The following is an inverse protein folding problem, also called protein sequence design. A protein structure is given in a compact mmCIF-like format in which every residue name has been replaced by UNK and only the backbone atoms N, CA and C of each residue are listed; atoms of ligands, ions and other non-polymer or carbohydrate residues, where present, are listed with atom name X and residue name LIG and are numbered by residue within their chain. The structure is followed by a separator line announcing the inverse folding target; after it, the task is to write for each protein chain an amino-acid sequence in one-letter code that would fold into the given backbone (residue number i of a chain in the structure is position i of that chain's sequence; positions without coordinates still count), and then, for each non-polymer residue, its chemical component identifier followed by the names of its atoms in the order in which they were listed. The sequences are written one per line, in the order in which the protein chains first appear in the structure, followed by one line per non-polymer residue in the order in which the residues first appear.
data_IF_870310922528
#
_entry.id   IF_870310922528
#
_cell.length_a   1.000
_cell.length_b   1.000
_cell.length_c   1.000
_cell.angle_alpha   90.00
_cell.angle_beta   90.00
_cell.angle_gamma   90.00
#
_symmetry.space_group_name_H-M   'P 1'
#
loop_
_entity.id
_entity.type
_entity.pdbx_description
1 polymer ?
#
# COMPACT_ATOMS: atom_id res chain seq x y z
N UNK A 1 3.19 -5.89 -13.69
CA UNK A 1 3.75 -5.16 -14.67
C UNK A 1 5.12 -4.28 -13.93
N UNK A 2 5.67 -4.18 -14.89
CA UNK A 2 6.90 -3.10 -14.67
C UNK A 2 6.70 -1.95 -13.71
N UNK A 3 7.02 -1.61 -13.13
CA UNK A 3 6.53 -0.64 -12.12
C UNK A 3 5.80 -0.59 -10.75
N UNK A 4 5.09 -1.93 -10.29
CA UNK A 4 3.78 -1.64 -9.04
C UNK A 4 4.92 -2.82 -8.06
N UNK A 5 6.30 -2.82 -7.86
CA UNK A 5 7.29 -2.66 -6.93
C UNK A 5 7.74 -0.93 -6.51
N UNK A 6 7.90 -0.29 -7.35
CA UNK A 6 7.76 0.94 -7.00
C UNK A 6 6.79 2.17 -6.51
N UNK A 7 5.82 1.44 -7.40
CA UNK A 7 4.57 2.57 -6.45
C UNK A 7 4.29 1.45 -4.91
N UNK A 8 3.90 0.41 -5.08
CA UNK A 8 3.88 -0.02 -3.47
C UNK A 8 5.44 0.40 -2.56
N UNK A 9 6.37 0.42 -2.90
CA UNK A 9 7.71 0.78 -2.29
C UNK A 9 7.02 2.79 -1.74
N UNK A 10 6.65 3.26 -2.94
CA UNK A 10 6.18 4.91 -2.75
C UNK A 10 5.22 4.78 -1.90
N UNK A 11 4.18 3.54 -2.11
CA UNK A 11 3.28 3.88 -0.79
C UNK A 11 3.44 3.63 0.30
N UNK A 12 4.81 2.92 0.88
CA UNK A 12 5.16 2.89 2.08
C UNK A 12 5.95 4.14 2.70
N UNK A 13 6.77 4.92 1.68
CA UNK A 13 7.84 5.78 1.59
C UNK A 13 6.87 7.32 2.16
N UNK A 14 5.52 7.32 1.03
CA UNK A 14 4.42 8.03 1.02
C UNK A 14 3.96 7.98 2.56
N UNK A 15 3.55 6.81 3.41
CA UNK A 15 3.19 6.32 4.55
C UNK A 15 3.70 7.26 5.41
N UNK A 16 4.62 7.63 5.64
CA UNK A 16 5.70 8.37 6.49
C UNK A 16 5.20 9.91 6.89
N UNK A 17 4.18 10.69 6.06
CA UNK A 17 3.89 11.89 6.07
C UNK A 17 2.43 12.04 6.51
N UNK A 18 2.18 10.44 6.42
CA UNK A 18 0.63 10.03 7.62
C UNK A 18 0.56 11.33 8.61
N UNK A 19 -0.49 11.94 9.33
CA UNK A 19 -1.10 12.48 10.35
C UNK A 19 -1.46 10.93 11.89
N UNK A 20 -0.92 11.33 12.55
CA UNK A 20 -1.17 10.57 14.03
C UNK A 20 -1.64 11.15 14.67
N UNK A 21 -2.85 11.39 14.75
CA UNK A 21 -3.88 11.51 16.13
C UNK A 21 -4.71 10.18 16.68
N UNK A 22 -5.94 10.56 16.84
CA UNK A 22 -7.16 9.45 17.22
C UNK A 22 -7.11 8.11 16.13
N UNK A 23 -6.07 8.31 15.34
CA UNK A 23 -6.02 7.06 14.55
C UNK A 23 -5.27 7.51 13.52
N UNK A 24 -4.90 6.22 12.30
CA UNK A 24 -4.17 6.84 11.38
C UNK A 24 -4.80 7.18 10.58
N UNK A 25 -4.22 8.40 9.99
CA UNK A 25 -4.98 9.12 8.51
C UNK A 25 -4.38 8.96 7.52
N UNK A 26 -5.30 9.40 5.94
CA UNK A 26 -4.76 9.08 4.84
C UNK A 26 -3.34 10.22 4.87
N UNK A 27 -2.63 9.67 3.59
CA UNK A 27 -1.79 10.26 3.22
C UNK A 27 -2.44 11.36 2.29
N UNK A 28 -1.39 13.04 2.65
CA UNK A 28 -1.84 14.27 2.57
C UNK A 28 -1.32 14.37 0.76
N UNK A 29 -2.48 14.77 0.39
CA UNK A 29 -2.47 15.35 -1.24
C UNK A 29 -0.97 15.67 -2.10
N UNK A 30 -0.89 16.30 -1.08
CA UNK A 30 0.62 17.34 -1.03
C UNK A 30 1.79 16.25 -1.56
N UNK A 31 1.97 15.53 -0.33
CA UNK A 31 2.95 14.62 -0.65
C UNK A 31 2.90 13.24 -1.82
N UNK A 32 1.54 13.64 -2.33
CA UNK A 32 1.78 12.46 -3.15
C UNK A 32 1.68 13.04 -4.48
N UNK A 33 1.24 14.29 -4.89
CA UNK A 33 1.49 15.28 -5.79
C UNK A 33 3.15 15.71 -6.03
N UNK A 34 3.59 16.27 -5.09
CA UNK A 34 5.04 16.19 -4.92
C UNK A 34 6.06 14.85 -5.05
N UNK A 35 5.68 13.89 -5.05
CA UNK A 35 6.21 12.58 -5.15
C UNK A 35 6.07 12.52 -7.08
N UNK A 36 4.73 12.73 -7.30
CA UNK A 36 4.86 12.50 -9.07
C UNK A 36 5.91 13.59 -9.42
N UNK A 37 5.74 14.84 -8.75
CA UNK A 37 6.54 16.06 -9.86
C UNK A 37 8.31 15.42 -9.75
N UNK A 38 8.49 14.81 -8.42
CA UNK A 38 10.14 14.93 -8.30
C UNK A 38 10.54 13.41 -8.87
N UNK A 39 9.51 12.81 -9.41
CA UNK A 39 9.95 11.05 -10.14
C UNK A 39 9.59 11.63 -11.56
N UNK A 40 9.33 12.49 -12.01
CA UNK A 40 9.05 13.16 -13.40
C UNK A 40 8.29 11.98 -13.88
N UNK A 41 6.97 11.72 -13.76
CA UNK A 41 5.95 10.93 -13.96
C UNK A 41 5.28 11.56 -15.25
N UNK A 42 4.68 11.30 -16.19
CA UNK A 42 3.55 11.86 -17.47
C UNK A 42 2.51 12.27 -16.95
N UNK A 43 1.76 13.17 -16.74
CA UNK A 43 0.17 13.25 -16.80
C UNK A 43 -0.06 11.98 -16.24
N UNK A 44 -0.39 11.05 -17.76
CA UNK A 44 -1.47 9.60 -17.57
C UNK A 44 -0.69 8.87 -16.67
N UNK A 45 0.79 8.75 -16.43
CA UNK A 45 1.23 7.85 -15.06
C UNK A 45 1.28 8.34 -13.72
N UNK A 46 0.69 9.63 -13.55
CA UNK A 46 1.02 10.89 -12.25
C UNK A 46 -0.26 10.27 -11.96
N UNK A 47 -1.24 10.21 -12.85
CA UNK A 47 -3.16 10.09 -12.20
C UNK A 47 -2.93 9.09 -12.12
N UNK A 48 -2.44 7.74 -13.16
CA UNK A 48 -2.48 6.20 -12.30
C UNK A 48 -2.02 6.33 -11.47
N UNK A 49 -0.73 6.62 -10.77
CA UNK A 49 -0.06 6.47 -9.40
C UNK A 49 -0.70 7.09 -8.57
N UNK A 50 -1.74 8.45 -8.82
CA UNK A 50 -2.45 8.82 -7.96
C UNK A 50 -3.49 7.90 -7.15
N UNK A 51 -4.23 7.33 -8.43
CA UNK A 51 -5.89 6.43 -7.80
C UNK A 51 -5.09 5.14 -7.72
N UNK A 52 -3.69 4.66 -8.04
CA UNK A 52 -3.88 3.54 -6.90
C UNK A 52 -2.87 3.38 -5.77
N UNK A 53 -2.22 4.65 -5.30
CA UNK A 53 -1.97 4.99 -3.81
C UNK A 53 -2.96 5.33 -3.03
N UNK A 54 -3.99 5.51 -3.81
CA UNK A 54 -5.07 5.93 -3.01
C UNK A 54 -6.49 5.14 -2.74
N UNK A 55 -6.26 3.77 -3.47
CA UNK A 55 -7.17 2.51 -3.42
C UNK A 55 -6.13 1.85 -2.32
N UNK A 56 -4.76 2.05 -2.18
CA UNK A 56 -3.72 1.66 -1.59
C UNK A 56 -4.18 2.36 0.19
N UNK A 57 -4.12 3.46 0.38
CA UNK A 57 -4.35 3.68 1.31
C UNK A 57 -5.69 4.04 1.86
N UNK A 58 -6.97 3.76 1.07
CA UNK A 58 -8.16 2.90 2.08
C UNK A 58 -7.96 1.74 2.40
N UNK A 59 -7.74 1.41 1.56
CA UNK A 59 -7.31 -0.39 2.19
C UNK A 59 -6.45 -0.35 3.75
N UNK A 60 -5.20 0.43 3.62
CA UNK A 60 -4.31 0.45 4.62
C UNK A 60 -5.51 1.01 5.80
N UNK A 61 -5.87 2.15 5.58
CA UNK A 61 -6.93 2.90 6.66
C UNK A 61 -8.07 1.45 7.41
N UNK A 62 -8.36 1.07 6.29
CA UNK A 62 -9.69 0.05 6.99
C UNK A 62 -8.88 -1.16 7.85
N UNK A 63 -7.57 -1.37 7.44
CA UNK A 63 -7.26 -2.05 8.12
C UNK A 63 -6.46 -1.78 9.96
N UNK A 64 -5.79 -0.53 9.28
CA UNK A 64 -5.02 0.38 11.11
C UNK A 64 -5.88 0.45 11.53
N UNK A 65 -7.30 0.95 11.78
CA UNK A 65 -8.04 1.83 12.13
C UNK A 65 -9.02 0.64 12.40
N UNK A 66 -9.01 -0.66 12.53
CA UNK A 66 -9.57 -1.77 13.24
C UNK A 66 -8.83 -2.06 14.45
N UNK A 67 -9.94 -2.33 15.32
CA UNK A 67 -9.93 -2.58 16.75
C UNK A 67 -8.56 -4.12 16.51
N UNK A 68 -7.79 -3.93 17.59
CA UNK A 68 -6.64 -5.22 17.22
C UNK A 68 -7.32 -6.51 17.30
N UNK A 69 -8.21 -6.79 18.02
CA UNK A 69 -9.07 -8.14 17.96
C UNK A 69 -9.70 -8.34 16.98
N UNK A 70 -9.77 -7.44 15.75
CA UNK A 70 -10.91 -7.82 15.22
C UNK A 70 -10.11 -7.83 13.88
N UNK A 71 -8.37 -7.05 13.56
CA UNK A 71 -7.36 -7.32 12.53
C UNK A 71 -7.77 -9.29 12.69
N UNK A 72 -7.49 -9.66 11.23
CA UNK A 72 -7.04 -10.55 10.15
C UNK A 72 -6.07 -11.19 10.59
N UNK A 73 -5.80 -12.47 11.81
CA UNK A 73 -4.37 -12.97 11.95
C UNK A 73 -3.87 -13.60 10.63
N UNK A 74 -2.89 -12.71 10.24
CA UNK A 74 -2.09 -13.25 9.47
C UNK A 74 -1.85 -14.59 9.84
N UNK A 75 -2.12 -15.71 9.82
CA UNK A 75 -1.61 -17.47 10.12
C UNK A 75 -1.21 -17.55 9.08
N UNK A 76 0.34 -17.32 9.01
CA UNK A 76 0.89 -18.09 7.75
C UNK A 76 0.90 -19.32 8.10
N UNK A 77 0.01 -20.17 7.05
CA UNK A 77 -0.34 -21.47 6.66
C UNK A 77 1.14 -21.83 6.85
N UNK A 78 1.52 -23.07 7.49
CA UNK A 78 2.56 -24.01 7.32
C UNK A 78 2.51 -24.31 6.18
N UNK A 79 3.77 -24.46 5.08
CA UNK A 79 4.28 -24.76 4.07
C UNK A 79 3.17 -26.70 3.65
N UNK A 80 1.93 -27.14 3.74
CA UNK A 80 1.98 -28.47 3.90
C UNK A 80 2.76 -28.96 1.81
N UNK A 81 3.47 -30.00 2.42
CA UNK A 81 4.19 -30.86 1.19
C UNK A 81 2.69 -30.76 -0.26
N UNK A 82 2.02 -30.77 -0.22
CA UNK A 82 0.37 -30.37 -0.80
C UNK A 82 0.87 -29.19 -1.81
N UNK A 83 0.73 -28.05 -0.53
CA UNK A 83 1.34 -27.14 -1.55
C UNK A 83 2.39 -26.30 -2.03
N UNK A 84 3.73 -27.37 -1.65
CA UNK A 84 4.92 -27.13 -2.07
C UNK A 84 4.97 -27.51 -3.65
N UNK A 85 3.98 -28.80 -3.55
CA UNK A 85 4.18 -29.70 -5.01
C UNK A 85 3.15 -28.60 -6.00
N UNK A 86 2.14 -28.26 -5.32
CA UNK A 86 1.34 -27.20 -6.40
C UNK A 86 2.25 -26.31 -6.66
N UNK A 87 3.02 -25.56 -6.01
CA UNK A 87 4.10 -24.24 -6.40
C UNK A 87 5.39 -24.87 -7.07
N UNK A 88 5.94 -25.49 -7.12
CA UNK A 88 7.27 -25.75 -7.30
C UNK A 88 7.12 -27.15 -8.40
N UNK A 89 6.37 -27.95 -8.29
CA UNK A 89 6.44 -29.33 -9.19
C UNK A 89 5.91 -29.15 -11.00
#
# INVERSE_FOLDING_TARGET
MPGTYGWLSAFWELSTDRQLSMGVGPIPLASIDNWIGHNDLDEVDGECFKYAVREMDKAYLEYANKPEDQRPTVSSRPLTPELFDAIFG
#
